data_IF_933931433034
#
_entry.id   IF_933931433034
#
_cell.length_a   1.000
_cell.length_b   1.000
_cell.length_c   1.000
_cell.angle_alpha   90.00
_cell.angle_beta   90.00
_cell.angle_gamma   90.00
#
_symmetry.space_group_name_H-M   'P 1'
#
loop_
_entity.id
_entity.type
_entity.pdbx_description
1 polymer ?
#
# COMPACT_ATOMS: atom_id res chain seq x y z
N UNK A 1 -18.48 14.43 19.86
CA UNK A 1 -18.42 12.86 19.33
C UNK A 1 -17.66 12.04 20.36
N UNK A 2 -18.46 10.88 20.83
CA UNK A 2 -18.07 9.99 22.00
C UNK A 2 -17.57 8.60 22.02
N UNK A 3 -17.01 8.68 20.68
CA UNK A 3 -16.49 6.65 20.06
C UNK A 3 -15.94 7.18 19.36
N UNK A 4 -14.27 6.23 19.44
CA UNK A 4 -13.50 5.86 18.11
C UNK A 4 -12.99 4.43 18.10
N UNK A 5 -12.70 4.19 16.69
CA UNK A 5 -12.80 2.67 16.63
C UNK A 5 -11.50 2.46 16.39
N UNK A 6 -10.65 1.50 16.64
CA UNK A 6 -9.53 1.06 16.54
C UNK A 6 -9.46 -0.40 15.50
N UNK A 7 -8.91 -0.61 14.03
CA UNK A 7 -8.60 -1.24 13.25
C UNK A 7 -7.76 -2.48 13.40
N UNK A 8 -7.29 -2.75 13.91
CA UNK A 8 -5.87 -3.49 13.80
C UNK A 8 -5.82 -4.97 12.18
N UNK A 9 -5.14 -4.38 11.38
CA UNK A 9 -5.75 -5.64 10.12
C UNK A 9 -4.07 -6.31 10.24
N UNK A 10 -4.13 -7.53 11.22
CA UNK A 10 -2.73 -8.69 11.36
C UNK A 10 -2.19 -8.66 10.52
N UNK A 11 -0.76 -8.74 10.05
CA UNK A 11 0.36 -9.20 9.32
C UNK A 11 -0.26 -8.16 7.69
N UNK A 12 -0.89 -7.19 7.72
CA UNK A 12 -1.09 -6.55 6.57
C UNK A 12 0.20 -5.65 6.54
N UNK A 13 1.75 -6.23 6.18
CA UNK A 13 2.52 -5.25 6.05
C UNK A 13 2.24 -4.06 4.27
N UNK A 14 3.01 -2.79 4.39
CA UNK A 14 2.78 -1.72 3.59
C UNK A 14 4.45 -1.78 2.45
N UNK A 15 5.67 -2.73 3.09
CA UNK A 15 6.66 -2.35 3.18
C UNK A 15 7.55 -2.62 4.27
N UNK A 16 9.23 -3.11 4.23
CA UNK A 16 9.90 -3.32 5.34
C UNK A 16 10.26 -1.83 5.73
N UNK A 17 10.73 -2.30 7.27
CA UNK A 17 11.00 -1.28 7.83
C UNK A 17 12.29 -0.18 7.41
N UNK A 18 13.03 0.88 7.52
CA UNK A 18 14.08 1.52 7.36
C UNK A 18 15.11 0.57 8.25
N UNK A 19 15.06 0.21 9.66
CA UNK A 19 15.74 -0.73 10.04
C UNK A 19 15.96 -2.23 9.84
N UNK A 20 14.93 -2.51 9.01
CA UNK A 20 15.30 -3.92 8.78
C UNK A 20 16.34 -4.92 8.68
N UNK A 21 17.63 -3.94 7.98
CA UNK A 21 18.56 -4.47 6.92
C UNK A 21 19.51 -4.62 8.77
N UNK A 22 19.20 -3.95 9.83
CA UNK A 22 19.86 -4.01 11.34
C UNK A 22 19.63 -5.34 12.15
N UNK A 23 18.14 -4.94 11.82
CA UNK A 23 17.78 -6.11 13.30
C UNK A 23 16.90 -7.55 12.72
N UNK A 24 16.47 -7.48 11.29
CA UNK A 24 16.08 -8.82 10.68
C UNK A 24 16.42 -8.37 9.42
N UNK A 25 17.91 -9.09 9.03
CA UNK A 25 18.17 -8.52 7.21
C UNK A 25 17.51 -9.82 6.33
N UNK A 26 17.07 -10.67 7.27
CA UNK A 26 16.06 -11.85 6.35
C UNK A 26 15.01 -10.76 5.45
N UNK A 27 14.32 -10.42 6.46
CA UNK A 27 12.92 -9.67 5.77
C UNK A 27 13.35 -8.47 4.73
N UNK A 28 14.58 -8.11 4.55
CA UNK A 28 15.12 -7.05 3.92
C UNK A 28 13.84 -7.11 2.48
N UNK A 29 13.34 -5.87 1.86
CA UNK A 29 12.86 -5.83 0.85
C UNK A 29 11.15 -6.70 0.94
N UNK A 30 10.59 -6.95 1.88
CA UNK A 30 9.46 -7.54 2.31
C UNK A 30 8.25 -6.60 1.92
N UNK A 31 6.96 -7.04 1.58
CA UNK A 31 6.25 -6.14 0.84
C UNK A 31 4.59 -6.57 1.00
N UNK A 32 4.10 -7.50 1.88
CA UNK A 32 3.14 -8.50 2.17
C UNK A 32 1.48 -7.49 0.83
N UNK A 33 1.18 -5.98 1.00
CA UNK A 33 0.26 -5.47 0.68
C UNK A 33 0.92 -5.42 -1.41
N UNK A 34 2.04 -5.06 -1.45
CA UNK A 34 2.54 -5.20 -2.82
C UNK A 34 2.46 -6.68 -3.15
N UNK A 35 2.92 -7.83 -2.85
CA UNK A 35 2.97 -8.99 -3.10
C UNK A 35 1.38 -9.46 -3.48
N UNK A 36 0.20 -8.97 -2.55
CA UNK A 36 -0.45 -9.90 -2.61
C UNK A 36 -1.56 -8.87 -3.43
N UNK A 37 -1.00 -7.84 -4.14
CA UNK A 37 -1.53 -7.08 -5.33
C UNK A 37 -1.12 -7.51 -6.57
N UNK A 38 0.34 -7.59 -6.44
CA UNK A 38 1.03 -8.70 -7.74
C UNK A 38 0.33 -9.58 -8.43
N UNK A 39 -0.10 -10.28 -7.09
CA UNK A 39 -0.45 -11.61 -7.43
C UNK A 39 -2.05 -12.05 -7.62
N UNK A 40 -2.83 -10.91 -7.11
CA UNK A 40 -3.90 -10.54 -7.53
C UNK A 40 -4.29 -9.04 -7.98
N UNK A 41 -4.29 -9.04 -9.34
CA UNK A 41 -4.16 -7.74 -10.05
C UNK A 41 -5.54 -7.79 -10.02
N UNK A 42 -6.69 -8.15 -10.05
CA UNK A 42 -8.72 -8.24 -9.79
C UNK A 42 -8.46 -7.97 -8.95
N UNK A 43 -8.06 -7.53 -7.40
CA UNK A 43 -8.46 -7.41 -6.37
C UNK A 43 -8.56 -5.84 -6.03
N UNK A 44 -9.98 -5.89 -5.56
CA UNK A 44 -10.10 -4.26 -5.55
C UNK A 44 -10.19 -4.02 -4.02
N UNK A 45 -9.88 -3.17 -3.00
CA UNK A 45 -10.18 -2.36 -1.61
C UNK A 45 -10.66 -1.77 -1.34
N UNK A 46 -11.94 -1.23 -2.13
CA UNK A 46 -12.52 0.32 -2.55
C UNK A 46 -12.62 1.12 -1.08
N UNK A 47 -13.13 0.25 -0.03
CA UNK A 47 -12.99 1.25 0.83
C UNK A 47 -11.91 1.86 1.46
N UNK A 48 -10.58 0.66 1.36
CA UNK A 48 -9.42 1.10 1.56
C UNK A 48 -8.87 2.39 1.32
N UNK A 49 -9.07 2.21 -0.35
CA UNK A 49 -8.66 3.03 -0.93
C UNK A 49 -9.17 4.43 -0.71
N UNK A 50 -10.04 4.20 -0.57
CA UNK A 50 -11.29 5.47 -0.04
C UNK A 50 -9.90 6.42 1.71
N UNK A 51 -9.59 5.62 1.92
CA UNK A 51 -9.30 5.85 3.45
C UNK A 51 -7.42 5.88 3.11
N UNK A 52 -7.27 6.19 1.80
CA UNK A 52 -6.04 6.50 1.44
C UNK A 52 -4.66 5.27 1.58
N UNK A 53 -4.94 3.72 1.16
CA UNK A 53 -4.03 3.40 1.12
C UNK A 53 -3.18 3.26 0.58
N UNK A 54 -4.21 3.17 -1.10
CA UNK A 54 -2.63 3.14 -2.06
C UNK A 54 -1.87 4.29 -2.22
N UNK A 55 -2.50 5.76 -1.68
CA UNK A 55 -1.63 6.41 -1.47
C UNK A 55 -0.13 6.52 -0.71
N UNK A 56 -0.42 5.23 -0.14
CA UNK A 56 0.66 5.57 1.03
C UNK A 56 2.30 4.27 0.48
N UNK A 57 1.01 3.36 -0.34
CA UNK A 57 1.98 1.96 -1.28
C UNK A 57 3.10 2.60 -2.12
N UNK A 58 2.80 3.56 -3.14
CA UNK A 58 3.88 4.23 -3.71
C UNK A 58 3.19 3.13 -5.25
N UNK A 59 2.56 2.27 -5.26
CA UNK A 59 1.95 1.27 -6.22
C UNK A 59 1.76 2.38 -7.11
N UNK A 60 2.34 2.94 -8.45
CA UNK A 60 2.06 3.69 -9.59
C UNK A 60 0.38 2.67 -9.96
N UNK A 61 -0.30 3.47 -9.60
CA UNK A 61 -2.32 2.97 -10.14
C UNK A 61 -2.27 2.81 -11.72
N UNK A 62 -0.74 2.61 -12.38
CA UNK A 62 -1.40 2.73 -13.68
C UNK A 62 -1.34 1.29 -14.52
N UNK A 63 -1.15 0.40 -13.33
CA UNK A 63 -1.26 -1.05 -13.56
C UNK A 63 -2.31 -1.69 -13.35
N UNK A 64 -3.26 -1.26 -12.28
CA UNK A 64 -4.57 -1.37 -11.57
C UNK A 64 -5.60 -1.11 -12.30
N UNK A 65 -6.14 -1.25 -13.66
CA UNK A 65 -6.86 -0.88 -14.48
C UNK A 65 -8.81 -1.11 -14.01
N UNK A 66 -9.07 -0.62 -12.58
CA UNK A 66 -10.78 -0.35 -12.40
C UNK A 66 -10.79 0.97 -11.83
N UNK A 67 -9.73 1.53 -11.64
CA UNK A 67 -10.25 2.89 -10.72
C UNK A 67 -10.09 4.17 -11.39
N UNK A 68 -10.49 4.80 -11.95
CA UNK A 68 -10.30 5.82 -12.82
C UNK A 68 -9.75 7.27 -11.82
N UNK A 69 -8.39 7.08 -11.04
CA UNK A 69 -8.07 8.44 -10.08
C UNK A 69 -8.18 9.21 -11.08
N UNK A 70 -9.29 9.82 -11.44
CA UNK A 70 -9.00 11.37 -12.24
C UNK A 70 -7.93 12.49 -12.05
N UNK A 71 -7.21 12.48 -10.65
CA UNK A 71 -6.70 13.97 -10.08
C UNK A 71 -5.41 13.79 -9.36
N UNK A 72 -4.74 12.62 -9.93
CA UNK A 72 -3.11 11.89 -8.99
C UNK A 72 -2.52 12.10 -9.98
N UNK A 73 -2.10 13.91 -10.13
CA UNK A 73 -0.55 14.11 -10.75
C UNK A 73 0.21 12.98 -9.61
N UNK A 74 0.70 11.98 -10.73
CA UNK A 74 1.72 11.68 -10.62
C UNK A 74 3.06 12.76 -10.87
N UNK A 75 3.52 12.54 -9.67
CA UNK A 75 4.90 13.60 -9.23
C UNK A 75 5.82 12.68 -9.59
N UNK A 76 6.57 13.04 -10.96
CA UNK A 76 7.80 12.66 -11.58
C UNK A 76 8.59 12.26 -10.15
N UNK A 77 8.64 10.88 -10.29
CA UNK A 77 10.37 10.77 -9.04
C UNK A 77 11.62 12.13 -9.84
N UNK A 78 11.47 12.78 -9.13
CA UNK A 78 12.65 13.92 -9.41
C UNK A 78 14.43 12.82 -9.53
N UNK A 79 15.11 13.00 -10.26
CA UNK A 79 16.16 12.36 -11.37
C UNK A 79 17.03 11.15 -9.60
#
# INVERSE_FOLDING_TARGET
MARFVVLVIDSFGVGAMKDVTLVRPQDAGANTCGHILSQLPHLQLPTLEKLGLIKRIGLCARRYATVRFRNLGCGRAAT
#
